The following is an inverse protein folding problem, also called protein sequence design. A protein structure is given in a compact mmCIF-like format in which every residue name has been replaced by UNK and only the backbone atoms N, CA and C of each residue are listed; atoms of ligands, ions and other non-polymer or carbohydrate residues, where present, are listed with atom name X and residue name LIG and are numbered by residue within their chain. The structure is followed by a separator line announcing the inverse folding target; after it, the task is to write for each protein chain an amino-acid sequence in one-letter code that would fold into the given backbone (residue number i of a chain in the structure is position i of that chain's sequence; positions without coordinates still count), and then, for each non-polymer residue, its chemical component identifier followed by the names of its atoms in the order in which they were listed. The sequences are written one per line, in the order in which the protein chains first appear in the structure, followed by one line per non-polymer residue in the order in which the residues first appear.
data_IF_723112578654
#
_entry.id   IF_723112578654
#
_cell.length_a   1.000
_cell.length_b   1.000
_cell.length_c   1.000
_cell.angle_alpha   90.00
_cell.angle_beta   90.00
_cell.angle_gamma   90.00
#
_symmetry.space_group_name_H-M   'P 1'
#
loop_
_entity.id
_entity.type
_entity.pdbx_description
1 polymer ?
#
# COMPACT_ATOMS: atom_id res chain seq x y z
N UNK A 1 39.57 25.87 0.95
CA UNK A 1 37.91 24.73 0.98
C UNK A 1 38.72 23.33 0.12
N UNK A 2 38.40 22.22 0.55
CA UNK A 2 38.87 21.50 -0.18
C UNK A 2 38.12 20.60 -1.19
N UNK A 3 38.99 19.56 -1.62
CA UNK A 3 38.28 18.73 -2.98
C UNK A 3 37.06 18.08 -2.72
N UNK A 4 37.10 17.41 -1.18
CA UNK A 4 35.89 16.73 -0.25
C UNK A 4 34.34 17.94 -0.03
N UNK A 5 35.15 18.89 0.33
CA UNK A 5 33.44 20.21 0.37
C UNK A 5 33.50 20.71 -0.67
N UNK A 6 34.14 20.99 -1.60
CA UNK A 6 33.36 20.76 -3.31
C UNK A 6 32.63 19.77 -3.69
N UNK A 7 32.85 18.45 -3.82
CA UNK A 7 32.15 17.11 -4.05
C UNK A 7 30.93 17.22 -3.33
N UNK A 8 30.73 17.85 -1.79
CA UNK A 8 29.65 17.68 -0.88
C UNK A 8 28.69 18.69 -1.52
N UNK A 9 29.09 19.63 -1.72
CA UNK A 9 28.36 21.19 -1.50
C UNK A 9 27.79 20.90 -3.00
N UNK A 10 28.42 20.19 -4.64
CA UNK A 10 28.37 20.15 -5.58
C UNK A 10 26.90 18.82 -5.46
N UNK A 11 26.93 17.86 -4.61
CA UNK A 11 26.01 16.56 -4.57
C UNK A 11 24.80 17.29 -4.14
N UNK A 12 25.08 18.07 -2.70
CA UNK A 12 23.66 19.02 -1.88
C UNK A 12 22.35 19.72 -3.13
N UNK A 13 23.64 20.60 -3.88
CA UNK A 13 22.98 21.03 -5.20
C UNK A 13 22.16 20.77 -6.02
N UNK A 14 23.25 19.75 -6.44
CA UNK A 14 21.89 18.47 -7.53
C UNK A 14 21.00 17.63 -6.53
N UNK A 15 21.04 17.30 -5.22
CA UNK A 15 20.15 16.48 -4.79
C UNK A 15 18.59 18.02 -4.83
N UNK A 16 19.14 18.63 -4.45
CA UNK A 16 18.15 20.39 -4.12
C UNK A 16 17.69 20.29 -5.68
N UNK A 17 18.16 20.32 -6.76
CA UNK A 17 17.54 20.48 -7.98
C UNK A 17 16.70 19.20 -8.12
N UNK A 18 16.91 17.83 -7.59
CA UNK A 18 16.40 16.64 -7.82
C UNK A 18 14.78 17.20 -7.37
N UNK A 19 14.76 17.61 -5.86
CA UNK A 19 13.74 17.62 -5.55
C UNK A 19 12.79 18.72 -6.19
N UNK A 20 13.27 19.99 -6.16
CA UNK A 20 12.67 21.10 -7.03
C UNK A 20 11.82 20.59 -8.14
N UNK A 21 12.76 20.04 -8.70
CA UNK A 21 11.96 19.46 -10.01
C UNK A 21 10.65 18.60 -9.93
N UNK A 22 11.13 17.47 -8.56
CA UNK A 22 9.82 16.53 -8.51
C UNK A 22 8.83 17.34 -7.92
N UNK A 23 9.25 18.19 -6.76
CA UNK A 23 8.62 19.36 -6.41
C UNK A 23 7.11 19.66 -7.60
N UNK A 24 7.96 20.66 -8.47
CA UNK A 24 7.23 21.37 -9.43
C UNK A 24 6.23 20.20 -10.50
N UNK A 25 6.55 18.91 -10.48
CA UNK A 25 5.51 17.69 -11.22
C UNK A 25 5.09 16.78 -10.06
N UNK A 26 4.14 17.98 -9.12
CA UNK A 26 3.35 17.53 -7.93
C UNK A 26 3.70 16.25 -7.74
N UNK A 27 5.01 15.57 -7.56
CA UNK A 27 5.08 14.18 -7.03
C UNK A 27 5.34 14.77 -5.65
N UNK A 28 5.02 13.38 -5.04
CA UNK A 28 4.56 13.36 -3.28
C UNK A 28 5.75 12.25 -2.95
N UNK A 29 6.43 12.64 -2.10
CA UNK A 29 7.55 11.38 -2.02
C UNK A 29 7.56 10.93 -0.94
N UNK A 30 7.09 9.94 -0.43
CA UNK A 30 6.49 8.99 0.35
C UNK A 30 7.89 8.13 1.18
N UNK A 31 8.43 8.95 2.37
CA UNK A 31 9.43 7.73 2.67
C UNK A 31 9.08 6.78 3.53
N UNK A 32 9.16 5.60 3.21
CA UNK A 32 9.01 4.20 4.64
C UNK A 32 10.36 3.59 5.01
N UNK A 33 10.21 3.29 5.82
CA UNK A 33 11.20 2.56 6.68
C UNK A 33 10.79 1.34 6.93
N UNK A 34 11.73 0.44 6.16
CA UNK A 34 11.40 -1.16 6.10
C UNK A 34 12.48 -2.08 6.69
N UNK A 35 11.68 -2.91 7.84
CA UNK A 35 12.50 -3.83 8.65
C UNK A 35 13.13 -4.59 7.68
N UNK A 36 14.32 -5.55 8.42
CA UNK A 36 15.42 -5.94 6.98
C UNK A 36 14.33 -7.19 6.68
N UNK A 37 13.50 -8.26 7.04
CA UNK A 37 12.28 -8.57 6.56
C UNK A 37 11.85 -8.53 4.87
N UNK A 38 11.25 -7.14 5.71
CA UNK A 38 10.65 -6.01 4.77
C UNK A 38 11.56 -5.46 3.06
N UNK A 39 12.84 -5.50 3.58
CA UNK A 39 13.51 -5.35 3.28
C UNK A 39 13.96 -6.44 1.72
N UNK A 40 14.32 -7.69 2.44
CA UNK A 40 14.64 -8.96 1.55
C UNK A 40 13.15 -8.73 0.97
N UNK A 41 12.16 -9.07 1.13
CA UNK A 41 10.91 -9.21 0.45
C UNK A 41 10.89 -8.46 -0.78
N UNK A 42 11.15 -7.25 -0.62
CA UNK A 42 11.19 -6.35 -1.76
C UNK A 42 11.97 -6.78 -2.88
N UNK A 43 13.37 -6.81 -2.37
CA UNK A 43 14.00 -7.24 -3.38
C UNK A 43 14.00 -8.58 -4.18
N UNK A 44 13.39 -9.43 -3.23
CA UNK A 44 13.26 -10.68 -3.72
C UNK A 44 12.29 -10.15 -5.05
N UNK A 45 11.24 -9.55 -4.76
CA UNK A 45 9.73 -8.92 -5.66
C UNK A 45 10.93 -8.17 -6.66
N UNK A 46 11.74 -6.69 -6.77
CA UNK A 46 12.43 -6.61 -8.16
C UNK A 46 13.38 -7.78 -8.77
N UNK A 47 14.24 -8.37 -8.03
CA UNK A 47 14.29 -9.57 -9.17
C UNK A 47 13.03 -10.21 -9.94
N UNK A 48 12.49 -11.05 -9.34
CA UNK A 48 11.22 -11.98 -9.52
C UNK A 48 10.27 -11.09 -11.15
N UNK A 49 10.00 -9.92 -10.93
CA UNK A 49 9.06 -9.60 -11.95
C UNK A 49 10.06 -8.72 -12.99
N UNK A 50 11.33 -8.96 -12.68
CA UNK A 50 12.37 -8.30 -13.86
C UNK A 50 12.49 -9.19 -14.87
N UNK A 51 12.66 -10.95 -14.97
CA UNK A 51 12.81 -11.56 -15.49
C UNK A 51 12.44 -11.58 -17.19
N UNK A 52 12.47 -11.27 -18.15
CA UNK A 52 14.55 -11.89 -18.54
C UNK A 52 15.95 -10.94 -18.28
N UNK A 53 15.20 -9.74 -18.00
CA UNK A 53 15.41 -7.98 -17.79
C UNK A 53 16.53 -7.94 -16.64
N UNK A 54 16.93 -6.89 -17.03
CA UNK A 54 17.58 -6.04 -15.39
C UNK A 54 16.98 -6.05 -14.34
N UNK A 55 16.97 -6.08 -13.13
CA UNK A 55 15.85 -6.51 -11.78
C UNK A 55 15.57 -4.34 -11.64
N UNK A 56 14.50 -4.70 -11.12
CA UNK A 56 12.99 -3.38 -11.00
C UNK A 56 14.07 -1.87 -10.30
N UNK A 57 14.34 -1.08 -10.16
CA UNK A 57 14.76 -0.26 -8.46
C UNK A 57 13.71 -0.45 -7.92
N UNK A 58 13.79 -0.32 -6.68
CA UNK A 58 12.24 -0.12 -5.26
C UNK A 58 11.81 0.37 -5.67
N UNK A 59 11.62 1.79 -5.88
CA UNK A 59 10.63 2.59 -6.49
C UNK A 59 9.59 2.27 -7.64
N UNK A 60 10.27 1.72 -8.71
CA UNK A 60 9.72 1.21 -9.77
C UNK A 60 9.06 -0.26 -9.14
N UNK A 61 9.05 -1.16 -8.56
CA UNK A 61 8.63 -2.57 -7.87
C UNK A 61 7.09 -2.05 -7.18
N UNK A 62 7.59 -0.79 -6.13
CA UNK A 62 6.79 0.08 -5.28
C UNK A 62 5.79 0.29 -6.29
N UNK A 63 5.65 1.20 -7.24
CA UNK A 63 5.42 2.00 -8.15
C UNK A 63 3.88 0.69 -8.70
N UNK A 64 4.63 0.01 -9.31
CA UNK A 64 4.00 -1.48 -10.19
C UNK A 64 3.00 -1.99 -9.62
N UNK A 65 3.70 -2.50 -7.86
CA UNK A 65 2.85 -3.04 -7.13
C UNK A 65 1.24 -1.82 -6.78
N UNK A 66 1.52 -0.94 -6.63
CA UNK A 66 0.03 0.22 -6.80
C UNK A 66 -0.71 -0.33 -7.63
N UNK A 67 -0.39 -0.26 -8.66
CA UNK A 67 -0.94 -0.18 -10.45
C UNK A 67 -1.65 -1.94 -9.75
N UNK A 68 -1.17 -2.74 -9.93
CA UNK A 68 -1.58 -4.20 -9.68
C UNK A 68 -2.45 -4.06 -8.59
N UNK A 69 -2.62 -3.38 -7.57
CA UNK A 69 -3.27 -3.90 -6.25
C UNK A 69 -4.74 -2.46 -6.58
N UNK A 70 -4.44 -1.33 -6.96
CA UNK A 70 -5.31 -0.46 -7.57
C UNK A 70 -5.90 -1.36 -8.92
N UNK A 71 -5.74 -2.00 -9.68
CA UNK A 71 -6.78 -3.12 -10.72
C UNK A 71 -7.37 -3.87 -10.16
N UNK A 72 -7.37 -4.76 -9.04
CA UNK A 72 -8.15 -5.03 -8.09
C UNK A 72 -9.49 -5.12 -8.04
N UNK A 73 -9.39 -3.66 -7.42
CA UNK A 73 -10.68 -2.95 -6.92
C UNK A 73 -11.92 -3.56 -7.52
N UNK A 74 -11.91 -2.94 -8.87
CA UNK A 74 -13.35 -3.19 -9.14
C UNK A 74 -13.83 -4.43 -8.98
N UNK A 75 -12.83 -5.56 -9.32
CA UNK A 75 -12.96 -7.26 -9.12
C UNK A 75 -13.60 -7.12 -7.36
N UNK A 76 -12.74 -7.08 -6.73
CA UNK A 76 -13.33 -6.75 -5.44
C UNK A 76 -14.76 -6.36 -5.06
N UNK A 77 -15.23 -5.13 -5.89
CA UNK A 77 -16.16 -4.23 -5.56
C UNK A 77 -17.21 -5.38 -5.95
N UNK A 78 -17.08 -6.00 -7.03
CA UNK A 78 -18.24 -6.49 -7.67
C UNK A 78 -18.86 -7.70 -6.76
N UNK A 79 -17.55 -8.52 -6.52
CA UNK A 79 -18.22 -9.85 -5.72
C UNK A 79 -18.49 -9.37 -4.45
N UNK A 80 -18.43 -8.15 -3.58
CA UNK A 80 -19.20 -7.69 -2.39
C UNK A 80 -20.74 -7.79 -1.73
N UNK A 81 -21.25 -8.17 -3.47
CA UNK A 81 -22.73 -7.52 -3.02
C UNK A 81 -23.31 -6.32 -2.09
N UNK A 82 -24.45 -6.22 -1.96
CA UNK A 82 -25.06 -5.41 -1.15
C UNK A 82 -25.56 -6.09 0.62
N UNK A 83 -25.36 -4.51 1.23
CA UNK A 83 -25.52 -4.27 2.24
C UNK A 83 -26.96 -5.43 3.38
N UNK A 84 -27.15 -6.42 3.64
CA UNK A 84 -28.01 -7.36 4.24
C UNK A 84 -28.99 -6.13 4.87
N UNK A 85 -28.63 -5.26 5.81
CA UNK A 85 -29.45 -4.58 6.41
C UNK A 85 -30.38 -3.25 5.25
N UNK A 86 -29.90 -2.03 4.82
CA UNK A 86 -29.70 -1.40 4.22
C UNK A 86 -29.81 -1.29 2.64
N UNK A 87 -29.76 -2.47 2.61
CA UNK A 87 -29.35 -2.96 0.72
C UNK A 87 -28.63 -1.91 -0.18
N UNK A 88 -27.49 -0.94 0.33
CA UNK A 88 -26.85 -0.45 -0.67
C UNK A 88 -25.36 -0.84 -0.70
N UNK A 89 -24.42 -1.02 -1.64
CA UNK A 89 -23.77 -1.06 -2.62
C UNK A 89 -22.32 -1.50 -2.06
N UNK A 90 -21.87 -3.19 -1.26
CA UNK A 90 -20.45 -2.73 -0.32
C UNK A 90 -19.55 -2.23 -1.40
N UNK A 91 -18.16 -1.57 -0.46
CA UNK A 91 -18.06 -1.29 0.81
C UNK A 91 -18.74 0.08 1.78
N UNK A 92 -19.52 0.73 0.86
CA UNK A 92 -19.48 1.66 1.42
C UNK A 92 -21.01 1.27 2.26
N UNK A 93 -21.89 0.19 1.94
CA UNK A 93 -23.08 -0.05 2.68
C UNK A 93 -23.63 1.08 3.74
N UNK A 94 -24.35 1.22 4.94
CA UNK A 94 -24.74 1.43 5.61
C UNK A 94 -23.93 3.31 6.46
N UNK A 95 -22.87 3.47 5.52
CA UNK A 95 -21.84 4.89 5.77
C UNK A 95 -23.12 6.09 5.01
N UNK A 96 -24.29 5.70 4.34
CA UNK A 96 -24.89 6.61 3.83
C UNK A 96 -25.85 7.05 5.04
N UNK A 97 -26.70 6.31 5.53
CA UNK A 97 -27.54 6.30 6.87
C UNK A 97 -26.57 6.99 7.75
N UNK A 98 -25.77 7.06 8.44
CA UNK A 98 -24.53 7.54 9.07
C UNK A 98 -23.22 7.19 9.22
N UNK A 99 -22.67 8.47 9.07
CA UNK A 99 -20.52 8.27 9.15
C UNK A 99 -20.42 7.39 10.00
N UNK A 100 -19.32 6.53 9.28
CA UNK A 100 -19.14 5.24 9.89
C UNK A 100 -19.65 4.23 10.28
N UNK A 101 -21.17 4.40 9.59
CA UNK A 101 -21.82 3.09 9.61
C UNK A 101 -23.06 2.71 10.26
N UNK A 102 -24.23 2.71 9.87
CA UNK A 102 -25.16 2.46 11.38
C UNK A 102 -25.22 1.79 12.24
N UNK A 103 -25.10 0.53 11.34
CA UNK A 103 -24.89 -0.87 12.17
C UNK A 103 -23.96 -1.73 12.57
N UNK A 104 -22.55 -0.81 12.51
CA UNK A 104 -21.36 -1.43 13.15
C UNK A 104 -20.95 -1.43 14.14
N UNK A 105 -20.84 -2.32 14.66
CA UNK A 105 -20.17 -3.00 16.09
C UNK A 105 -21.71 -3.85 15.84
N UNK A 106 -22.64 -4.61 15.09
CA UNK A 106 -23.34 -5.43 15.34
C UNK A 106 -22.85 -6.47 15.17
N UNK A 107 -23.36 -7.59 15.48
CA UNK A 107 -22.38 -9.09 15.24
C UNK A 107 -23.06 -9.43 13.90
N UNK A 108 -24.29 -9.16 13.10
CA UNK A 108 -24.92 -9.01 11.99
C UNK A 108 -24.29 -8.41 10.77
N UNK A 109 -23.38 -7.39 11.09
CA UNK A 109 -22.98 -5.90 10.37
C UNK A 109 -21.91 -6.89 9.27
N UNK A 110 -21.52 -6.45 8.18
CA UNK A 110 -20.95 -7.17 7.38
C UNK A 110 -19.24 -6.53 7.68
N UNK A 111 -19.38 -5.24 8.42
CA UNK A 111 -18.21 -4.50 8.47
C UNK A 111 -17.87 -4.91 9.88
N UNK A 112 -18.56 -5.71 10.92
CA UNK A 112 -18.33 -6.36 11.66
C UNK A 112 -18.00 -7.50 11.83
N UNK A 113 -18.32 -8.87 10.84
CA UNK A 113 -17.84 -9.77 10.44
C UNK A 113 -16.58 -9.95 9.21
N UNK A 114 -16.78 -9.22 8.32
CA UNK A 114 -15.93 -9.09 7.27
C UNK A 114 -15.04 -8.37 6.82
N UNK A 115 -13.96 -7.77 6.55
CA UNK A 115 -13.20 -6.58 6.34
C UNK A 115 -12.88 -6.85 4.80
N UNK A 116 -12.54 -5.89 4.33
CA UNK A 116 -11.86 -5.87 2.86
C UNK A 116 -10.48 -5.92 3.39
N UNK A 117 -9.49 -6.29 2.96
CA UNK A 117 -7.43 -6.76 3.58
C UNK A 117 -7.36 -6.71 2.04
N UNK A 118 -6.41 -6.07 2.33
CA UNK A 118 -4.99 -5.97 0.85
C UNK A 118 -4.18 -7.20 0.69
N UNK A 119 -4.34 -8.03 2.01
CA UNK A 119 -3.80 -9.26 1.60
C UNK A 119 -4.63 -10.57 2.54
N UNK A 120 -5.18 -11.64 1.52
CA UNK A 120 -5.78 -12.61 2.04
C UNK A 120 -4.69 -12.99 3.50
N UNK A 121 -5.53 -13.10 4.53
CA UNK A 121 -4.54 -13.91 5.43
C UNK A 121 -4.13 -15.74 5.01
N UNK A 122 -3.30 -15.29 4.41
CA UNK A 122 -3.01 -17.42 4.53
C UNK A 122 -2.67 -17.95 5.57
N UNK A 123 -3.32 -19.12 5.82
CA UNK A 123 -3.74 -20.03 6.99
C UNK A 123 -2.39 -19.87 8.16
N UNK A 124 -1.28 -19.69 7.28
CA UNK A 124 -0.04 -19.74 8.05
C UNK A 124 0.42 -18.38 8.79
N UNK A 125 -0.22 -17.47 8.55
CA UNK A 125 -0.66 -15.90 9.12
C UNK A 125 -1.17 -16.21 10.56
N UNK A 126 -2.45 -17.02 11.00
CA UNK A 126 -2.59 -16.93 11.89
C UNK A 126 -1.74 -17.84 12.95
N UNK A 127 -1.42 -18.53 12.35
CA UNK A 127 -0.44 -19.68 13.72
C UNK A 127 0.75 -19.04 14.24
N UNK A 128 1.13 -17.58 13.77
CA UNK A 128 1.94 -16.46 14.28
C UNK A 128 1.80 -15.33 15.06
N UNK A 129 0.41 -14.93 15.32
CA UNK A 129 -0.67 -14.44 15.94
C UNK A 129 -0.02 -14.81 17.37
N UNK A 130 0.23 -14.29 18.69
CA UNK A 130 0.66 -14.64 20.09
C UNK A 130 -0.79 -14.58 20.11
N UNK A 131 -1.88 -15.25 20.99
CA UNK A 131 -3.15 -15.79 21.52
C UNK A 131 -2.57 -14.82 22.31
N UNK A 132 -3.66 -13.57 22.34
CA UNK A 132 -3.73 -11.94 23.38
C UNK A 132 -4.56 -12.54 24.00
N UNK A 133 -4.50 -12.56 25.60
CA UNK A 133 -5.20 -13.17 26.64
C UNK A 133 -6.50 -12.20 26.81
#
# INVERSE_FOLDING_TARGET
MTPEERKRKQNAKRAQRCRDKRKANNNHDLRVSLNPQEQAKLEKICQFFAYPAEPYTQEEALQSLIHRVYSEIPVIEAQLGKCSKCGEQLPEGCAKLSEGGLFKGDATCWHTANRIRIYQPTEKYNESRPSGS
#
